data_IF_438026664281
#
_entry.id   IF_438026664281
#
_cell.length_a   1.000
_cell.length_b   1.000
_cell.length_c   1.000
_cell.angle_alpha   90.00
_cell.angle_beta   90.00
_cell.angle_gamma   90.00
#
_symmetry.space_group_name_H-M   'P 1'
#
loop_
_entity.id
_entity.type
_entity.pdbx_description
1 polymer ?
#
# COMPACT_ATOMS: atom_id res chain seq x y z
N UNK A 1 9.05 -4.33 -3.67
CA UNK A 1 9.49 -3.85 -5.06
C UNK A 1 9.23 -4.95 -5.46
N UNK A 2 10.10 -6.50 -5.12
CA UNK A 2 9.56 -7.38 -5.87
C UNK A 2 8.07 -7.58 -6.34
N UNK A 3 7.41 -7.76 -5.43
CA UNK A 3 5.91 -7.75 -5.29
C UNK A 3 5.40 -6.67 -6.43
N UNK A 4 5.93 -5.45 -6.50
CA UNK A 4 5.11 -4.73 -7.92
C UNK A 4 5.38 -4.74 -9.24
N UNK A 5 6.86 -5.34 -9.56
CA UNK A 5 7.96 -5.67 -10.93
C UNK A 5 7.16 -7.05 -11.12
N UNK A 6 6.87 -7.95 -10.17
CA UNK A 6 6.43 -9.42 -11.02
C UNK A 6 4.74 -9.35 -10.97
N UNK A 7 3.86 -8.14 -10.48
CA UNK A 7 2.48 -8.38 -10.90
C UNK A 7 2.47 -7.22 -12.22
N UNK A 8 3.29 -6.42 -12.81
CA UNK A 8 2.84 -5.55 -14.11
C UNK A 8 2.34 -6.50 -14.98
N UNK A 9 1.95 -5.96 -15.82
CA UNK A 9 1.80 -4.47 -15.67
C UNK A 9 0.16 -4.06 -15.07
N UNK A 10 0.03 -4.80 -14.21
CA UNK A 10 -1.05 -4.87 -13.59
C UNK A 10 -0.96 -3.97 -11.95
N UNK A 11 -1.89 -3.49 -11.24
CA UNK A 11 -1.18 -2.35 -9.69
C UNK A 11 -1.38 -4.11 -9.05
N UNK A 12 0.05 -3.84 -8.31
CA UNK A 12 0.12 -5.19 -7.12
C UNK A 12 -0.69 -4.19 -5.45
N UNK A 13 -1.26 -4.94 -4.80
CA UNK A 13 -1.47 -4.92 -3.35
C UNK A 13 -1.13 -5.34 -1.95
N UNK A 14 -1.23 -4.31 -0.96
CA UNK A 14 -0.55 -5.36 0.10
C UNK A 14 -1.09 -4.87 1.59
N UNK A 15 -0.32 -5.16 2.40
CA UNK A 15 -0.53 -4.45 3.82
C UNK A 15 0.77 -4.22 4.46
N UNK A 16 0.33 -2.83 5.04
CA UNK A 16 1.65 -2.83 6.22
C UNK A 16 1.47 -3.14 7.53
N UNK A 17 2.74 -3.35 7.48
CA UNK A 17 2.71 -4.44 8.80
C UNK A 17 3.75 -3.81 9.90
N UNK A 18 3.77 -3.36 11.34
CA UNK A 18 4.24 -2.75 12.43
C UNK A 18 3.62 -2.88 13.23
N UNK A 19 4.23 -1.72 14.42
CA UNK A 19 3.67 -0.95 15.64
C UNK A 19 4.23 0.75 15.60
N UNK A 20 3.32 1.31 16.11
CA UNK A 20 3.54 2.83 16.64
C UNK A 20 3.89 3.51 15.27
N UNK A 21 4.83 3.80 14.95
CA UNK A 21 5.80 5.17 13.79
C UNK A 21 6.27 3.84 12.87
N UNK A 22 6.63 2.74 12.89
CA UNK A 22 7.61 1.88 12.25
C UNK A 22 7.00 0.67 11.63
N UNK A 23 7.03 0.43 10.27
CA UNK A 23 6.67 -0.50 9.68
C UNK A 23 7.81 -1.47 9.14
N UNK A 24 6.97 -2.59 9.78
CA UNK A 24 8.13 -3.19 10.05
C UNK A 24 8.68 -4.31 8.70
N UNK A 25 7.35 -4.53 8.22
CA UNK A 25 6.83 -5.68 7.46
C UNK A 25 6.08 -5.71 6.27
N UNK A 26 5.86 -6.20 5.19
CA UNK A 26 4.53 -5.68 4.53
C UNK A 26 4.07 -7.70 4.40
N UNK A 27 2.67 -6.96 3.94
CA UNK A 27 2.06 -8.17 3.13
C UNK A 27 1.34 -8.92 2.23
N UNK A 28 1.88 -9.66 1.09
CA UNK A 28 1.20 -9.20 -0.24
C UNK A 28 -0.45 -9.84 0.17
N UNK A 29 -1.28 -9.15 -0.86
CA UNK A 29 -2.80 -9.50 -1.35
C UNK A 29 -3.08 -9.87 -2.49
N UNK A 30 -3.79 -10.70 -2.95
CA UNK A 30 -4.93 -10.40 -3.91
C UNK A 30 -5.15 -9.41 -4.26
N UNK A 31 -5.07 -9.12 -5.35
CA UNK A 31 -5.93 -7.76 -6.10
C UNK A 31 -6.91 -8.07 -6.27
N UNK A 32 -8.66 -8.02 -6.05
CA UNK A 32 -10.09 -8.09 -6.40
C UNK A 32 -9.94 -7.44 -7.99
N UNK A 33 -9.66 -6.36 -7.88
CA UNK A 33 -9.85 -5.89 -9.44
C UNK A 33 -9.38 -6.23 -10.49
N UNK A 34 -10.57 -6.24 -11.63
CA UNK A 34 -10.18 -6.91 -12.80
C UNK A 34 -9.25 -5.65 -13.61
N UNK A 35 -9.78 -4.45 -13.21
CA UNK A 35 -8.96 -3.15 -13.86
C UNK A 35 -7.41 -3.13 -13.47
N UNK A 36 -6.73 -2.60 -14.61
CA UNK A 36 -5.20 -2.71 -14.39
C UNK A 36 -5.07 -1.53 -13.79
N UNK A 37 -5.78 -0.54 -13.70
CA UNK A 37 -5.34 0.98 -13.18
C UNK A 37 -6.20 1.38 -11.71
N UNK A 38 -6.33 -0.06 -11.58
CA UNK A 38 -7.21 -0.20 -9.64
C UNK A 38 -6.64 -0.78 -8.77
N UNK A 39 -6.81 -0.72 -7.68
CA UNK A 39 -6.82 -2.06 -6.93
C UNK A 39 -7.83 -1.93 -5.53
N UNK A 40 -8.10 -3.28 -5.04
CA UNK A 40 -8.73 -3.59 -4.53
C UNK A 40 -8.02 -4.75 -3.39
N UNK A 41 -8.08 -4.60 -2.07
CA UNK A 41 -7.08 -5.86 -1.05
C UNK A 41 -8.59 -6.80 -1.20
N UNK A 42 -7.50 -7.59 -1.22
CA UNK A 42 -9.11 -9.58 -1.41
C UNK A 42 -9.57 -9.46 0.25
N UNK A 43 -10.59 -9.63 0.48
CA UNK A 43 -11.18 -9.12 2.20
C UNK A 43 -11.08 -10.15 2.63
N UNK A 44 -10.58 -11.49 2.59
CA UNK A 44 -10.39 -12.68 2.91
C UNK A 44 -8.58 -12.47 3.54
N UNK A 45 -7.57 -11.96 2.50
CA UNK A 45 -5.95 -11.88 2.91
C UNK A 45 -6.50 -10.82 3.88
N UNK A 46 -7.17 -9.55 3.72
CA UNK A 46 -7.13 -8.48 4.86
C UNK A 46 -7.87 -9.07 6.03
N UNK A 47 -8.68 -10.21 6.20
CA UNK A 47 -9.10 -10.10 7.46
C UNK A 47 -7.84 -11.37 8.08
N UNK A 48 -7.52 -12.51 7.34
CA UNK A 48 -6.52 -13.26 7.81
C UNK A 48 -5.26 -12.76 7.75
N UNK A 49 -4.64 -11.67 7.27
CA UNK A 49 -3.62 -10.81 7.96
C UNK A 49 -3.70 -9.95 8.89
N UNK A 50 -4.43 -9.48 9.43
CA UNK A 50 -5.37 -9.25 10.50
C UNK A 50 -4.82 -9.99 12.13
N UNK A 51 -5.07 -11.21 11.59
CA UNK A 51 -5.30 -12.34 12.49
C UNK A 51 -4.05 -12.63 13.11
N UNK A 52 -2.85 -12.46 11.50
CA UNK A 52 -1.70 -13.47 11.74
C UNK A 52 -0.90 -12.02 12.90
N UNK A 53 -1.21 -10.60 12.04
CA UNK A 53 -0.75 -9.62 12.46
C UNK A 53 -0.90 -9.62 14.16
N UNK A 54 -2.13 -9.20 14.34
CA UNK A 54 -2.59 -9.57 15.97
C UNK A 54 -2.01 -10.56 16.60
N UNK A 55 -1.95 -12.07 16.51
CA UNK A 55 -1.08 -12.97 16.96
C UNK A 55 0.14 -13.07 17.68
N UNK A 56 1.19 -11.84 16.41
CA UNK A 56 2.36 -11.55 16.44
C UNK A 56 2.72 -10.57 17.43
N UNK A 57 1.64 -9.64 17.75
CA UNK A 57 1.99 -8.40 18.69
C UNK A 57 1.68 -7.17 17.35
N UNK A 58 1.66 -7.59 16.10
CA UNK A 58 1.53 -6.65 15.12
C UNK A 58 0.56 -5.73 15.58
N UNK A 59 0.36 -4.66 14.30
CA UNK A 59 -0.98 -4.09 13.83
C UNK A 59 -0.66 -3.60 12.58
N UNK A 60 -1.97 -3.81 11.58
CA UNK A 60 -1.80 -3.55 10.06
C UNK A 60 -1.90 -1.67 9.85
N UNK A 61 -0.52 -1.15 9.76
CA UNK A 61 -0.53 0.39 9.81
C UNK A 61 -0.97 1.15 8.62
N UNK A 62 -1.66 0.37 7.26
CA UNK A 62 -1.95 1.05 6.34
C UNK A 62 -1.58 -0.21 5.05
N UNK A 63 -1.97 0.61 3.95
CA UNK A 63 -1.50 -0.44 2.86
C UNK A 63 -0.35 0.38 1.58
N UNK A 64 -0.10 -0.89 0.73
CA UNK A 64 0.33 -0.57 -0.44
C UNK A 64 -0.16 -0.65 -1.59
N UNK A 65 0.24 -0.35 -2.71
CA UNK A 65 0.06 -0.37 -4.11
C UNK A 65 0.87 0.52 -4.79
N UNK A 66 0.80 -0.55 -6.37
CA UNK A 66 2.24 -0.38 -7.64
C UNK A 66 0.92 0.75 -8.17
N UNK A 67 2.32 1.97 -8.96
CA UNK A 67 1.79 1.96 -10.08
C UNK A 67 2.60 2.11 -11.24
N UNK A 68 2.47 0.89 -12.03
CA UNK A 68 3.03 0.37 -12.98
C UNK A 68 3.83 1.16 -13.94
N UNK A 69 2.91 2.88 -14.20
CA UNK A 69 3.31 3.59 -15.34
C UNK A 69 3.17 4.72 -15.39
N UNK A 70 2.68 5.23 -14.00
CA UNK A 70 2.23 6.27 -13.28
C UNK A 70 3.22 6.73 -12.19
N UNK A 71 3.78 8.01 -11.90
CA UNK A 71 4.00 8.14 -10.84
C UNK A 71 4.01 7.89 -9.54
N UNK A 72 4.63 8.11 -8.42
CA UNK A 72 4.21 7.71 -6.70
C UNK A 72 3.33 8.35 -6.12
N UNK A 73 2.44 9.41 -7.27
CA UNK A 73 1.55 10.10 -6.36
C UNK A 73 -0.03 9.66 -6.35
N UNK A 74 -1.04 9.97 -5.49
CA UNK A 74 -2.19 8.98 -5.18
C UNK A 74 -3.08 9.78 -6.76
N UNK A 75 -3.50 8.64 -7.24
CA UNK A 75 -3.92 9.01 -8.46
C UNK A 75 -5.67 9.53 -7.97
N UNK A 76 -6.99 9.72 -8.91
CA UNK A 76 -8.08 10.30 -8.44
C UNK A 76 -8.94 9.18 -8.16
N UNK A 77 -8.55 7.99 -8.90
CA UNK A 77 -9.11 7.20 -7.62
C UNK A 77 -8.78 6.63 -7.24
N UNK A 78 -7.41 6.57 -6.07
CA UNK A 78 -6.73 6.28 -5.06
C UNK A 78 -7.60 7.45 -4.37
N UNK A 79 -7.71 8.09 -4.41
CA UNK A 79 -8.60 9.45 -3.38
C UNK A 79 -9.61 9.27 -3.07
N UNK A 80 -10.57 8.68 -4.39
CA UNK A 80 -12.15 7.89 -4.43
C UNK A 80 -12.19 7.01 -3.24
N UNK A 81 -11.81 6.09 -3.69
CA UNK A 81 -11.86 4.81 -3.25
C UNK A 81 -11.05 4.45 -1.87
N UNK A 82 -10.24 5.59 -1.42
CA UNK A 82 -9.52 5.68 0.04
C UNK A 82 -10.75 5.24 1.37
N UNK A 83 -10.73 4.45 2.33
CA UNK A 83 -12.07 3.93 2.76
C UNK A 83 -11.03 3.73 4.38
N UNK A 84 -9.81 3.80 4.73
CA UNK A 84 -9.65 4.35 6.28
C UNK A 84 -8.32 5.45 6.51
N UNK A 85 -9.37 6.24 6.89
CA UNK A 85 -8.81 7.61 7.48
C UNK A 85 -7.41 7.27 8.70
N UNK A 86 -6.26 8.42 8.49
CA UNK A 86 -5.15 8.23 9.70
C UNK A 86 -4.18 6.78 9.38
N UNK A 87 -4.81 6.13 8.22
CA UNK A 87 -3.52 5.05 8.07
C UNK A 87 -2.93 5.28 6.56
N UNK A 88 -1.58 4.39 6.79
CA UNK A 88 -0.74 5.10 5.71
C UNK A 88 -1.36 4.55 4.65
N UNK A 89 -0.79 5.10 3.33
CA UNK A 89 -1.05 4.26 2.25
C UNK A 89 0.32 4.43 1.29
N UNK A 90 1.37 3.35 1.04
CA UNK A 90 2.52 3.71 0.29
C UNK A 90 2.04 3.04 -1.31
N UNK A 91 2.66 3.91 -1.92
CA UNK A 91 2.98 3.90 -3.63
C UNK A 91 4.44 3.84 -4.00
N UNK A 92 4.27 2.68 -5.15
CA UNK A 92 5.78 2.26 -5.39
C UNK A 92 5.53 2.29 -6.80
N UNK A 93 6.02 3.17 -7.52
CA UNK A 93 6.13 3.46 -8.91
C UNK A 93 7.06 2.75 -9.61
N UNK A 94 6.79 2.37 -10.61
CA UNK A 94 7.46 1.53 -11.64
C UNK A 94 8.30 2.10 -12.45
N UNK A 95 7.64 3.72 -13.00
CA UNK A 95 7.84 4.50 -14.19
C UNK A 95 9.14 5.23 -14.23
N UNK A 96 9.88 5.26 -13.03
CA UNK A 96 11.19 5.53 -13.17
C UNK A 96 12.06 4.72 -12.59
N UNK A 97 13.56 4.43 -12.75
CA UNK A 97 14.53 3.31 -12.68
C UNK A 97 15.53 4.11 -11.40
N UNK A 98 15.60 3.98 -10.12
CA UNK A 98 14.87 3.15 -9.53
C UNK A 98 13.75 3.33 -9.57
N UNK A 99 13.01 2.51 -8.71
CA UNK A 99 11.77 2.37 -8.60
C UNK A 99 11.68 3.69 -7.13
N UNK A 100 10.62 4.35 -7.54
CA UNK A 100 10.35 5.39 -6.62
C UNK A 100 8.95 4.93 -5.52
N UNK A 101 9.27 4.82 -4.38
CA UNK A 101 8.50 4.72 -3.22
C UNK A 101 8.15 6.36 -2.24
N UNK A 102 6.53 6.39 -2.30
CA UNK A 102 6.20 7.20 -1.48
C UNK A 102 5.07 7.07 -0.13
N UNK A 103 5.16 7.64 0.61
CA UNK A 103 3.92 7.21 1.74
C UNK A 103 3.24 8.48 2.05
N UNK A 104 1.90 8.03 1.91
CA UNK A 104 1.22 9.18 2.36
C UNK A 104 0.43 9.12 3.54
N UNK A 105 -0.38 9.56 4.52
CA UNK A 105 -0.93 9.65 5.28
C UNK A 105 -2.84 9.90 4.94
N UNK A 106 -3.31 9.16 4.93
CA UNK A 106 -5.22 9.44 4.99
C UNK A 106 -5.84 9.94 5.77
N UNK A 107 -5.85 11.42 5.35
CA UNK A 107 -6.26 12.56 6.46
C UNK A 107 -8.28 12.73 5.73
N UNK A 108 -8.76 13.93 6.44
CA UNK A 108 -10.31 13.71 5.72
C UNK A 108 -9.98 15.05 4.60
N UNK A 109 -9.26 15.74 3.97
CA UNK A 109 -9.19 16.25 2.96
C UNK A 109 -8.27 15.65 1.86
N UNK A 110 -7.51 14.41 2.18
CA UNK A 110 -7.10 13.83 0.93
C UNK A 110 -6.11 12.98 1.86
N UNK A 111 -4.60 12.96 0.97
CA UNK A 111 -3.73 12.56 0.78
C UNK A 111 -2.74 13.69 1.45
N UNK A 112 -1.74 13.05 2.35
CA UNK A 112 -0.45 13.97 2.58
C UNK A 112 0.35 13.12 2.86
N UNK A 113 1.48 13.89 2.14
CA UNK A 113 2.77 13.05 1.85
C UNK A 113 3.28 13.39 3.44
N UNK A 114 3.88 12.03 3.62
CA UNK A 114 4.88 11.71 4.83
C UNK A 114 6.62 11.16 4.51
N UNK A 115 7.07 11.95 5.37
CA UNK A 115 8.77 11.45 5.07
C UNK A 115 8.65 9.98 5.64
N UNK A 116 9.55 9.33 4.98
CA UNK A 116 9.88 7.53 6.07
C UNK A 116 11.39 7.51 5.45
N UNK A 117 11.73 6.55 5.84
CA UNK A 117 13.55 5.99 6.07
C UNK A 117 13.57 4.71 6.34
N UNK A 118 14.56 4.28 5.20
CA UNK A 118 14.73 2.76 5.59
C UNK A 118 15.77 2.12 7.35
N UNK A 119 14.81 1.80 7.93
CA UNK A 119 15.91 0.98 9.40
C UNK A 119 16.13 -0.33 8.77
N UNK A 120 17.73 -0.10 9.49
CA UNK A 120 17.96 -0.81 8.92
C UNK A 120 18.94 -1.53 10.32
#
# INVERSE_FOLDING_TARGET
>A
MSHARETAPAECCGLLLGAGDAITETARTRNLSADPNRFEVHPEDHIHTRRIARSRGLEVLGFYHSHPRSPATPSATDLAEAAYPGYLYAIVSLSLEPADVRLYRHEPTGFREVSWQLDR
#
